data_IF_201577961009
#
_entry.id   IF_201577961009
#
_cell.length_a   1.000
_cell.length_b   1.000
_cell.length_c   1.000
_cell.angle_alpha   90.00
_cell.angle_beta   90.00
_cell.angle_gamma   90.00
#
_symmetry.space_group_name_H-M   'P 1'
#
loop_
_entity.id
_entity.type
_entity.pdbx_description
1 polymer ?
#
# COMPACT_ATOMS: atom_id res chain seq x y z
N UNK A 1 -24.94 2.16 -9.78
CA UNK A 1 -25.16 1.59 -8.98
C UNK A 1 -24.74 1.48 -8.81
N UNK A 2 -24.19 1.71 -8.86
CA UNK A 2 -23.72 1.19 -8.79
C UNK A 2 -23.17 1.03 -8.94
N UNK A 3 -23.13 0.47 -8.67
CA UNK A 3 -23.08 -0.03 -7.74
C UNK A 3 -22.90 -0.50 -7.75
N UNK A 4 -22.38 -0.23 -7.69
CA UNK A 4 -22.43 -1.39 -7.04
C UNK A 4 -22.38 -1.20 -6.32
N UNK A 5 -22.10 -1.57 -6.40
CA UNK A 5 -21.65 -1.74 -5.57
C UNK A 5 -21.54 -1.91 -4.79
N UNK A 6 -22.04 -1.60 -4.97
CA UNK A 6 -21.88 -1.57 -4.58
C UNK A 6 -21.88 -2.94 -3.42
N UNK A 7 -22.05 -2.64 -3.22
CA UNK A 7 -22.32 -3.45 -2.45
C UNK A 7 -21.37 -4.10 -1.70
N UNK A 8 -20.68 -5.01 -2.21
CA UNK A 8 -19.39 -5.45 -1.84
C UNK A 8 -18.48 -3.82 -0.82
N UNK A 9 -18.13 -3.10 -1.75
CA UNK A 9 -18.06 -2.04 -1.11
C UNK A 9 -17.79 -2.06 0.02
N UNK A 10 -18.85 -2.21 0.64
CA UNK A 10 -19.07 -1.77 1.79
C UNK A 10 -18.84 -2.61 2.88
N UNK A 11 -17.98 -3.38 2.85
CA UNK A 11 -17.36 -4.31 2.95
C UNK A 11 -15.88 -4.55 3.72
N UNK A 12 -15.47 -3.73 2.45
CA UNK A 12 -14.48 -3.69 2.41
C UNK A 12 -13.49 -2.44 2.02
N UNK A 13 -12.34 -1.85 2.26
CA UNK A 13 -11.59 -0.79 2.31
C UNK A 13 -10.37 -0.79 1.29
N UNK A 14 -9.84 -0.27 0.21
CA UNK A 14 -9.04 -0.51 -0.11
C UNK A 14 -8.46 1.38 -0.81
N UNK A 15 -6.95 1.43 -1.34
CA UNK A 15 -6.83 2.70 -0.76
C UNK A 15 -5.43 2.17 -2.05
N UNK A 16 -5.19 2.73 -3.25
CA UNK A 16 -4.09 2.96 -3.83
C UNK A 16 -3.29 4.04 -2.74
N UNK A 17 -1.83 3.43 -3.05
CA UNK A 17 -0.73 3.62 -2.61
C UNK A 17 0.22 4.53 -3.66
N UNK A 18 0.64 5.33 -4.04
CA UNK A 18 1.20 6.08 -4.66
C UNK A 18 2.65 7.37 -4.44
N UNK A 19 3.57 6.70 -5.05
CA UNK A 19 4.45 7.54 -4.42
C UNK A 19 5.45 8.74 -5.91
N UNK A 20 5.04 9.64 -5.81
CA UNK A 20 5.82 10.84 -6.79
C UNK A 20 4.98 10.09 -8.25
N UNK A 21 3.66 10.10 -8.05
CA UNK A 21 2.84 8.98 -9.08
C UNK A 21 3.15 8.22 -9.51
N UNK A 22 3.75 7.11 -8.94
CA UNK A 22 4.09 5.79 -9.47
C UNK A 22 3.29 5.22 -8.51
N UNK A 23 2.60 4.09 -8.81
CA UNK A 23 1.79 3.82 -7.92
C UNK A 23 2.88 2.29 -7.15
N UNK A 24 2.51 2.16 -5.68
CA UNK A 24 3.69 1.17 -5.21
C UNK A 24 2.78 0.56 -4.70
N UNK A 25 1.45 0.31 -4.79
CA UNK A 25 0.54 -0.99 -4.03
C UNK A 25 -0.81 -0.26 -3.88
N UNK A 26 -1.30 -1.57 -2.94
CA UNK A 26 -2.59 -1.10 -2.98
C UNK A 26 -2.65 -1.27 -1.16
N UNK A 27 -3.44 -1.01 -0.31
CA UNK A 27 -3.76 -1.40 1.09
C UNK A 27 -5.30 -1.68 1.18
N UNK A 28 -5.24 -2.75 1.88
CA UNK A 28 -7.06 -3.11 2.35
C UNK A 28 -7.21 -4.25 3.13
N UNK A 29 -8.64 -4.22 3.62
CA UNK A 29 -8.77 -4.39 4.98
C UNK A 29 -10.37 -4.63 4.69
N UNK A 30 -10.80 -5.90 5.46
CA UNK A 30 -12.21 -6.20 5.70
C UNK A 30 -12.56 -5.53 6.45
N UNK A 31 -13.83 -5.11 6.43
CA UNK A 31 -14.44 -4.93 7.69
C UNK A 31 -14.48 -5.10 9.11
N UNK A 32 -13.90 -6.19 9.16
CA UNK A 32 -14.01 -6.53 10.41
C UNK A 32 -12.50 -6.98 11.07
N UNK A 33 -11.55 -6.19 10.11
CA UNK A 33 -10.16 -6.14 10.45
C UNK A 33 -9.41 -5.27 11.00
N UNK A 34 -8.87 -4.96 11.52
CA UNK A 34 -7.72 -3.83 12.04
C UNK A 34 -7.26 -3.38 11.50
N UNK A 35 -6.18 -3.97 10.22
CA UNK A 35 -4.89 -3.05 9.59
C UNK A 35 -5.51 -4.01 8.55
N UNK A 36 -4.86 -2.74 7.72
CA UNK A 36 -4.83 -2.86 6.57
C UNK A 36 -3.57 -3.61 5.92
N UNK A 37 -3.46 -4.66 4.62
CA UNK A 37 -2.49 -5.02 4.31
C UNK A 37 -2.08 -4.98 2.77
N UNK A 38 -1.10 -4.64 2.91
CA UNK A 38 -0.37 -4.14 1.44
C UNK A 38 -0.62 -5.45 0.66
N UNK A 39 -0.54 -4.91 -0.63
CA UNK A 39 -0.05 -5.42 -1.89
C UNK A 39 0.40 -5.37 -2.91
N UNK A 40 1.76 -5.27 -2.98
CA UNK A 40 3.02 -4.52 -3.99
C UNK A 40 1.99 -4.53 -5.38
N UNK A 41 2.64 -3.65 -6.33
CA UNK A 41 2.63 -3.19 -7.47
C UNK A 41 3.42 -3.26 -8.39
N UNK A 42 4.47 -3.67 -7.69
CA UNK A 42 5.74 -3.82 -8.68
C UNK A 42 6.52 -4.26 -7.96
N UNK A 43 8.00 -5.22 -7.93
CA UNK A 43 8.85 -5.60 -7.27
C UNK A 43 9.36 -4.53 -6.56
N UNK A 44 9.71 -3.44 -6.83
CA UNK A 44 10.80 -2.15 -6.24
C UNK A 44 9.70 -2.56 -4.71
N UNK A 45 8.19 -3.03 -4.48
CA UNK A 45 7.83 -2.65 -3.31
C UNK A 45 7.54 -4.13 -2.31
N UNK A 46 7.91 -4.73 -3.02
CA UNK A 46 7.93 -6.78 -2.66
C UNK A 46 8.15 -6.48 -0.96
N UNK A 47 8.85 -6.11 -0.82
CA UNK A 47 9.80 -6.37 0.63
C UNK A 47 8.43 -5.95 1.71
N UNK A 48 7.05 -4.89 1.07
CA UNK A 48 6.04 -4.74 1.58
C UNK A 48 4.93 -5.87 1.28
N UNK A 49 5.12 -6.16 0.84
CA UNK A 49 4.11 -7.34 0.37
C UNK A 49 4.07 -8.05 1.66
N UNK A 50 2.32 -8.35 1.64
CA UNK A 50 1.89 -8.53 2.87
C UNK A 50 2.06 -8.15 4.06
N UNK A 51 2.38 -7.02 4.48
CA UNK A 51 2.74 -6.53 5.78
C UNK A 51 1.56 -5.50 5.97
N UNK A 52 1.21 -5.50 7.14
CA UNK A 52 0.00 -4.68 7.92
C UNK A 52 0.30 -3.40 8.26
N UNK A 53 -0.53 -2.43 7.55
CA UNK A 53 -0.56 -0.92 8.44
C UNK A 53 -1.97 -1.05 9.08
N UNK A 54 -1.97 -0.01 10.04
CA UNK A 54 -2.68 0.69 10.90
C UNK A 54 -4.04 1.65 9.72
N UNK A 55 -3.33 2.22 9.30
CA UNK A 55 -3.70 3.22 8.10
C UNK A 55 -3.38 3.17 6.93
N UNK A 56 -3.47 3.84 5.88
CA UNK A 56 -2.82 3.88 4.28
C UNK A 56 -1.70 5.03 4.21
N UNK A 57 -1.86 6.09 5.26
CA UNK A 57 -0.84 6.88 5.53
C UNK A 57 0.06 5.96 6.13
N UNK A 58 0.45 5.20 6.50
CA UNK A 58 1.45 4.48 7.87
C UNK A 58 2.17 3.76 6.33
N UNK A 59 1.09 2.95 5.49
CA UNK A 59 1.72 2.24 4.36
C UNK A 59 2.66 3.20 3.37
N UNK A 60 1.93 4.14 2.98
CA UNK A 60 2.96 5.30 1.79
C UNK A 60 4.31 5.79 2.70
N UNK A 61 4.08 6.02 4.50
CA UNK A 61 5.36 6.60 4.57
C UNK A 61 6.11 4.98 4.61
N UNK A 62 5.79 4.17 4.60
CA UNK A 62 7.08 2.96 4.41
C UNK A 62 7.56 2.88 3.40
N UNK A 63 6.36 2.85 2.48
CA UNK A 63 6.72 2.85 1.05
C UNK A 63 7.98 3.88 -0.18
N UNK A 64 7.70 5.23 1.29
CA UNK A 64 8.46 6.08 0.78
C UNK A 64 9.80 5.98 1.43
N UNK A 65 9.96 5.14 2.78
CA UNK A 65 11.34 4.94 2.89
C UNK A 65 11.99 3.97 2.48
N UNK A 66 11.02 3.22 1.69
CA UNK A 66 11.60 1.69 1.02
C UNK A 66 12.13 2.61 0.01
N UNK A 67 12.02 3.34 -1.04
CA UNK A 67 12.47 3.82 -1.98
C UNK A 67 13.68 4.64 -1.28
N UNK A 68 14.29 5.61 -0.45
CA UNK A 68 14.95 5.84 0.05
C UNK A 68 16.07 5.12 0.33
N UNK A 69 15.67 4.55 0.76
CA UNK A 69 16.79 3.33 0.67
C UNK A 69 17.38 2.75 -0.07
N UNK A 70 16.68 2.58 -1.39
CA UNK A 70 17.24 1.88 -1.92
C UNK A 70 18.33 2.57 -2.71
N UNK A 71 18.26 4.23 -2.48
CA UNK A 71 19.06 5.14 -3.59
C UNK A 71 20.61 5.45 -2.72
N UNK A 72 20.47 5.79 -1.15
CA UNK A 72 21.61 5.78 -0.45
C UNK A 72 22.33 5.09 -0.58
N UNK A 73 22.30 3.72 -0.88
CA UNK A 73 23.04 2.66 -1.13
C UNK A 73 24.43 2.89 -1.94
N UNK A 74 23.83 3.52 -3.30
CA UNK A 74 24.74 3.84 -4.49
C UNK A 74 25.16 4.73 -4.08
N UNK A 75 24.66 5.56 -3.46
CA UNK A 75 25.26 6.62 -3.14
C UNK A 75 26.61 6.77 -2.19
N UNK A 76 26.60 5.61 -1.46
CA UNK A 76 27.99 5.32 -1.15
C UNK A 76 28.75 4.73 -0.82
N UNK A 77 28.66 4.16 -2.61
CA UNK A 77 29.72 3.59 -3.14
C UNK A 77 30.46 5.05 -3.76
#
# INVERSE_FOLDING_TARGET
MTYSDQRLPAQKQAYVIEIDETPAGLVSRDRDERFFTFVSASSRFDALEGHRFATPVAAELAARQLLRRGRPLRLAS
#
